data_IF_970039408137
#
_entry.id   IF_970039408137
#
_cell.length_a   1.000
_cell.length_b   1.000
_cell.length_c   1.000
_cell.angle_alpha   90.00
_cell.angle_beta   90.00
_cell.angle_gamma   90.00
#
_symmetry.space_group_name_H-M   'P 1'
#
loop_
_entity.id
_entity.type
_entity.pdbx_description
1 polymer ?
#
# COMPACT_ATOMS: atom_id res chain seq x y z
N UNK A 1 12.72 -10.52 -21.70
CA UNK A 1 13.10 -9.30 -20.66
C UNK A 1 12.28 -9.67 -20.09
N UNK A 2 12.83 -9.52 -18.71
CA UNK A 2 11.63 -9.67 -17.40
C UNK A 2 11.13 -8.17 -17.19
N UNK A 3 11.72 -7.41 -17.63
CA UNK A 3 10.61 -6.16 -16.89
C UNK A 3 9.54 -5.96 -17.99
N UNK A 4 9.26 -6.49 -19.49
CA UNK A 4 8.74 -6.10 -19.99
C UNK A 4 7.04 -7.06 -19.46
N UNK A 5 7.39 -8.22 -18.50
CA UNK A 5 6.55 -8.74 -17.83
C UNK A 5 5.71 -8.09 -16.64
N UNK A 6 6.67 -7.29 -16.20
CA UNK A 6 5.82 -6.65 -14.77
C UNK A 6 4.79 -5.44 -15.31
N UNK A 7 3.93 -5.86 -14.48
CA UNK A 7 2.41 -4.84 -14.48
C UNK A 7 3.42 -3.06 -14.05
N UNK A 8 2.19 -2.58 -15.12
CA UNK A 8 2.41 -1.10 -15.11
C UNK A 8 1.03 -0.52 -15.34
N UNK A 9 1.37 0.91 -14.27
CA UNK A 9 0.66 1.25 -14.19
C UNK A 9 1.27 3.20 -14.27
N UNK A 10 0.55 4.03 -15.38
CA UNK A 10 0.69 5.24 -15.75
C UNK A 10 0.83 6.25 -14.61
N UNK A 11 -0.70 5.88 -13.67
CA UNK A 11 -0.92 7.05 -13.03
C UNK A 11 -0.15 7.14 -11.57
N UNK A 12 0.93 5.66 -10.86
CA UNK A 12 1.54 5.54 -10.28
C UNK A 12 2.78 6.02 -10.50
N UNK A 13 3.18 5.96 -12.04
CA UNK A 13 4.84 7.13 -12.00
C UNK A 13 4.29 8.18 -11.86
N UNK A 14 2.81 9.10 -12.54
CA UNK A 14 2.72 10.06 -12.23
C UNK A 14 2.15 10.69 -11.04
N UNK A 15 1.82 9.85 -9.80
CA UNK A 15 1.56 10.50 -8.41
C UNK A 15 2.68 10.06 -7.58
N UNK A 16 3.58 9.05 -8.43
CA UNK A 16 4.60 8.97 -6.76
C UNK A 16 5.84 9.81 -6.13
N UNK A 17 6.22 11.16 -7.10
CA UNK A 17 6.57 11.78 -6.73
C UNK A 17 5.76 12.38 -5.55
N UNK A 18 5.39 12.94 -6.25
CA UNK A 18 4.26 14.22 -5.37
C UNK A 18 4.02 13.63 -3.65
N UNK A 19 3.47 11.98 -3.89
CA UNK A 19 3.48 11.02 -2.90
C UNK A 19 4.36 10.92 -1.94
N UNK A 20 5.76 10.77 -2.55
CA UNK A 20 7.06 10.65 -1.31
C UNK A 20 7.60 12.12 -0.90
N UNK A 21 7.24 12.86 -1.62
CA UNK A 21 7.20 14.73 -1.14
C UNK A 21 6.42 14.53 0.49
N UNK A 22 5.17 14.25 0.31
CA UNK A 22 4.34 13.95 1.69
C UNK A 22 4.94 13.00 2.48
N UNK A 23 5.39 11.87 2.58
CA UNK A 23 5.73 10.61 3.37
C UNK A 23 7.30 10.98 3.78
N UNK A 24 7.99 11.69 3.13
CA UNK A 24 9.05 12.41 3.51
C UNK A 24 9.08 13.54 4.89
N UNK A 25 7.48 13.94 4.44
CA UNK A 25 6.81 15.11 6.38
C UNK A 25 6.71 14.67 6.92
N UNK A 26 6.58 13.09 7.07
CA UNK A 26 5.76 12.26 8.37
C UNK A 26 6.47 11.04 8.71
N UNK A 27 7.15 10.64 7.81
CA UNK A 27 8.31 9.05 8.03
C UNK A 27 9.29 9.72 8.62
N UNK A 28 9.50 9.08 9.99
CA UNK A 28 10.73 9.78 10.53
C UNK A 28 11.65 8.00 11.07
N UNK A 29 10.94 8.03 12.46
CA UNK A 29 11.49 6.41 12.86
C UNK A 29 10.51 5.59 13.04
N UNK A 30 9.66 5.42 12.64
CA UNK A 30 8.66 4.04 12.13
C UNK A 30 9.28 3.07 11.52
N UNK A 31 8.86 2.02 12.50
CA UNK A 31 9.78 0.58 11.59
C UNK A 31 8.95 -0.12 10.79
N UNK A 32 7.59 0.23 10.43
CA UNK A 32 6.59 -0.83 9.71
C UNK A 32 5.42 0.08 9.00
N UNK A 33 5.22 -0.45 7.91
CA UNK A 33 4.04 0.04 7.24
C UNK A 33 2.99 -1.03 6.57
N UNK A 34 2.13 -1.13 6.87
CA UNK A 34 1.07 -1.69 5.80
C UNK A 34 0.36 -0.94 4.85
N UNK A 35 0.46 -1.16 3.34
CA UNK A 35 0.21 -1.05 2.02
C UNK A 35 -1.06 -1.80 1.73
N UNK A 36 -2.39 -1.37 1.44
CA UNK A 36 -3.65 -2.11 1.10
C UNK A 36 -3.73 -1.90 -0.16
N UNK A 37 -3.96 -2.47 -1.38
CA UNK A 37 -4.41 -2.88 -2.57
C UNK A 37 -2.58 -2.15 -3.21
N UNK A 38 -1.96 -2.80 -3.09
CA UNK A 38 -0.76 -2.32 -3.82
C UNK A 38 -0.81 -2.43 -4.90
N UNK A 39 -1.64 -3.14 -5.95
CA UNK A 39 -1.75 -3.30 -7.13
C UNK A 39 -0.67 -3.60 -8.23
N UNK A 40 0.26 -2.75 -9.18
CA UNK A 40 1.60 -3.14 -10.02
C UNK A 40 2.82 -3.31 -9.09
N UNK A 41 2.73 -2.64 -7.61
CA UNK A 41 3.95 -3.06 -7.17
C UNK A 41 4.96 -1.34 -7.10
N UNK A 42 4.90 -0.58 -8.01
CA UNK A 42 5.54 0.64 -8.11
C UNK A 42 5.15 1.09 -7.21
N UNK A 43 4.47 1.54 -6.20
CA UNK A 43 4.56 2.11 -5.46
C UNK A 43 5.42 1.88 -4.09
N UNK A 44 5.26 0.43 -4.16
CA UNK A 44 5.79 -0.44 -2.91
C UNK A 44 7.45 0.20 -3.52
N UNK A 45 7.75 -0.79 -4.26
CA UNK A 45 8.83 -0.59 -4.79
C UNK A 45 9.87 0.58 -4.75
N UNK A 46 9.22 1.84 -5.08
CA UNK A 46 9.82 2.58 -5.10
C UNK A 46 9.92 3.90 -3.78
N UNK A 47 8.82 3.37 -2.98
CA UNK A 47 8.81 3.83 -1.68
C UNK A 47 9.65 3.12 -0.56
N UNK A 48 9.83 1.91 -0.85
CA UNK A 48 10.67 0.96 -0.24
C UNK A 48 11.92 1.03 0.13
N UNK A 49 12.69 1.16 -1.60
CA UNK A 49 13.84 1.85 -1.82
C UNK A 49 13.88 3.58 -1.24
N UNK A 50 13.03 4.15 -1.16
CA UNK A 50 13.29 5.68 -0.31
C UNK A 50 13.27 5.43 1.39
N UNK A 51 12.77 4.50 1.50
CA UNK A 51 13.08 4.27 2.87
C UNK A 51 13.65 3.20 3.59
N UNK A 52 14.95 2.57 3.34
CA UNK A 52 15.41 1.29 3.44
C UNK A 52 15.42 0.98 5.08
N UNK A 53 15.02 1.65 5.66
CA UNK A 53 14.52 1.44 7.40
C UNK A 53 13.48 0.95 7.93
N UNK A 54 12.65 1.06 6.70
CA UNK A 54 11.04 1.18 7.20
C UNK A 54 10.65 -0.49 6.17
N UNK A 55 10.03 -1.26 7.23
CA UNK A 55 9.46 -2.64 6.26
C UNK A 55 8.34 -1.83 6.10
N UNK A 56 8.34 -2.24 4.52
CA UNK A 56 7.25 -1.90 3.84
C UNK A 56 6.13 -3.24 3.39
N UNK A 57 5.23 -3.17 3.89
CA UNK A 57 4.46 -4.55 3.78
C UNK A 57 3.30 -4.49 2.72
N UNK A 58 3.53 -4.76 1.80
CA UNK A 58 2.20 -4.24 0.13
C UNK A 58 1.50 -5.60 0.60
N UNK A 59 0.52 -5.56 0.39
CA UNK A 59 -0.99 -6.35 0.42
C UNK A 59 -1.87 -6.17 -0.64
N UNK A 60 -2.37 -7.33 -1.38
CA UNK A 60 -3.53 -6.98 -1.88
C UNK A 60 -4.62 -7.90 -1.96
N UNK A 61 -6.14 -8.54 -3.16
CA UNK A 61 -6.95 -9.52 -3.02
C UNK A 61 -5.85 -10.73 -4.29
N UNK A 62 -6.29 -11.72 -3.36
CA UNK A 62 -5.68 -12.79 -4.02
C UNK A 62 -4.81 -12.91 -5.31
N UNK A 63 -6.31 -12.96 -6.13
CA UNK A 63 -6.17 -12.67 -7.49
C UNK A 63 -5.15 -11.30 -8.01
N UNK A 64 -4.54 -10.80 -7.47
CA UNK A 64 -3.87 -9.73 -6.97
C UNK A 64 -2.54 -9.32 -7.09
N UNK A 65 -1.96 -10.48 -6.35
CA UNK A 65 -0.66 -10.98 -5.39
C UNK A 65 0.38 -11.33 -6.06
N UNK A 66 -0.23 -12.21 -7.10
CA UNK A 66 0.93 -13.08 -7.74
C UNK A 66 1.67 -11.99 -8.60
N UNK A 67 0.92 -11.19 -9.37
CA UNK A 67 1.67 -10.02 -10.02
C UNK A 67 2.13 -9.25 -9.40
N UNK A 68 2.10 -8.49 -8.22
CA UNK A 68 2.67 -7.55 -7.16
C UNK A 68 3.83 -8.42 -6.64
N UNK A 69 3.93 -9.68 -6.81
CA UNK A 69 4.71 -10.69 -6.42
C UNK A 69 5.87 -10.54 -7.29
N UNK A 70 5.80 -10.39 -8.68
CA UNK A 70 6.37 -10.29 -9.55
C UNK A 70 7.52 -8.82 -9.41
N UNK A 71 6.65 -7.99 -9.24
CA UNK A 71 7.78 -6.84 -8.66
C UNK A 71 8.61 -7.33 -7.98
N UNK A 72 8.18 -7.54 -6.77
CA UNK A 72 8.62 -7.55 -5.30
C UNK A 72 9.96 -8.37 -5.61
N UNK A 73 9.69 -9.28 -6.34
CA UNK A 73 11.14 -10.56 -6.76
C UNK A 73 11.84 -9.88 -7.17
N UNK A 74 11.47 -8.91 -8.22
CA UNK A 74 12.82 -8.30 -9.28
C UNK A 74 13.18 -7.47 -8.62
N UNK A 75 12.58 -6.57 -8.09
CA UNK A 75 13.47 -5.71 -6.58
C UNK A 75 14.00 -6.10 -5.76
N UNK A 76 13.40 -7.30 -5.40
CA UNK A 76 14.79 -7.87 -4.19
C UNK A 76 15.38 -6.86 -3.31
N UNK A 77 14.45 -6.08 -2.51
CA UNK A 77 14.55 -5.18 -1.47
C UNK A 77 14.47 -5.85 -0.06
N UNK A 78 15.27 -5.41 1.02
CA UNK A 78 15.31 -6.32 2.44
C UNK A 78 14.35 -6.07 3.24
N UNK A 79 13.94 -4.63 2.60
CA UNK A 79 12.64 -4.17 3.14
C UNK A 79 10.89 -4.51 2.67
N UNK A 80 11.01 -4.95 1.52
CA UNK A 80 9.86 -4.95 0.68
C UNK A 80 9.49 -6.51 0.69
N UNK A 81 9.29 -7.25 1.29
CA UNK A 81 8.39 -8.80 1.67
C UNK A 81 7.44 -9.32 0.68
N UNK A 82 7.12 -10.88 0.32
CA UNK A 82 6.42 -10.30 -0.35
C UNK A 82 5.18 -10.22 0.42
N UNK A 83 4.03 -10.45 -0.91
CA UNK A 83 2.57 -9.59 -0.59
C UNK A 83 2.01 -10.48 0.31
N UNK A 84 1.31 -10.04 1.62
CA UNK A 84 0.10 -10.42 1.94
C UNK A 84 -1.21 -10.54 1.23
N UNK A 85 -1.84 -11.65 1.63
CA UNK A 85 -3.46 -11.78 0.37
C UNK A 85 -4.22 -10.75 1.85
N UNK A 86 -4.86 -10.03 1.56
CA UNK A 86 -6.14 -9.09 2.37
C UNK A 86 -6.93 -8.40 1.51
N UNK A 87 -8.19 -8.91 1.84
CA UNK A 87 -9.67 -8.04 1.50
C UNK A 87 -10.01 -7.93 2.34
N UNK A 88 -10.12 -5.94 2.18
CA UNK A 88 -10.87 -5.10 3.23
C UNK A 88 -12.46 -5.75 3.94
N UNK A 89 -13.17 -6.39 2.93
CA UNK A 89 -14.23 -6.68 3.16
C UNK A 89 -14.43 -7.64 4.74
N UNK A 90 -12.69 -8.81 4.52
CA UNK A 90 -13.06 -9.98 5.70
C UNK A 90 -12.92 -9.20 7.07
N UNK A 91 -13.53 -9.88 7.86
CA UNK A 91 -14.44 -9.58 9.20
C UNK A 91 -12.84 -9.26 10.40
N UNK A 92 -11.70 -9.73 9.81
CA UNK A 92 -10.84 -10.18 10.66
C UNK A 92 -9.52 -10.16 9.21
N UNK A 93 -8.44 -9.01 9.36
CA UNK A 93 -7.55 -9.07 8.08
C UNK A 93 -6.63 -10.07 8.75
N UNK A 94 -6.56 -10.49 10.15
CA UNK A 94 -4.87 -11.76 10.32
C UNK A 94 -3.53 -10.77 10.18
N UNK A 95 -3.52 -9.74 10.41
CA UNK A 95 -2.38 -9.05 10.46
C UNK A 95 -1.94 -8.29 11.58
N UNK A 96 -0.37 -8.23 11.59
CA UNK A 96 0.13 -7.32 13.24
C UNK A 96 -0.23 -6.08 13.06
N UNK A 97 -0.11 -5.49 14.21
CA UNK A 97 -0.47 -4.17 14.10
C UNK A 97 0.75 -3.17 13.34
N UNK A 98 0.75 -2.14 12.35
CA UNK A 98 1.70 -1.68 12.23
C UNK A 98 1.49 -0.36 12.62
N UNK A 99 2.65 1.08 12.23
CA UNK A 99 3.01 2.10 12.64
C UNK A 99 2.16 2.74 11.63
N UNK A 100 2.44 2.16 10.53
CA UNK A 100 1.85 3.56 9.47
C UNK A 100 1.07 2.65 8.45
N UNK A 101 -0.37 2.98 7.60
CA UNK A 101 -0.56 2.48 7.08
C UNK A 101 -0.63 3.34 5.42
N UNK A 102 -0.79 2.91 4.39
CA UNK A 102 -1.03 3.48 3.04
C UNK A 102 -1.65 2.95 2.19
N UNK A 103 -2.55 3.44 1.18
CA UNK A 103 -3.10 2.79 -0.18
C UNK A 103 -3.23 4.07 -1.06
N UNK A 104 -3.35 4.16 -1.99
CA UNK A 104 -3.48 5.15 -3.19
C UNK A 104 -4.11 4.31 -4.24
N UNK A 105 -5.12 5.20 -5.11
CA UNK A 105 -5.84 4.98 -5.82
C UNK A 105 -6.58 4.03 -6.06
N UNK A 106 -7.06 3.53 -5.05
CA UNK A 106 -7.99 2.14 -4.52
C UNK A 106 -9.12 2.20 -3.84
N UNK A 107 -9.67 3.34 -2.74
CA UNK A 107 -10.98 3.85 -2.36
C UNK A 107 -12.00 4.70 -3.51
N UNK A 108 -11.06 5.18 -4.58
CA UNK A 108 -12.15 5.44 -5.52
C UNK A 108 -13.14 4.59 -6.13
N UNK A 109 -12.87 3.24 -6.50
CA UNK A 109 -12.81 1.68 -7.17
C UNK A 109 -13.42 1.12 -6.41
N UNK A 110 -13.35 1.20 -4.83
CA UNK A 110 -14.52 0.17 -4.18
C UNK A 110 -15.68 0.21 -4.19
N UNK A 111 -16.62 -0.44 -3.74
CA UNK A 111 -18.00 -0.16 -3.56
C UNK A 111 -17.82 0.73 -2.54
N UNK A 112 -19.00 1.43 -1.59
CA UNK A 112 -19.38 1.89 -0.42
C UNK A 112 -19.40 1.02 0.79
N UNK A 113 -19.59 -0.31 0.31
CA UNK A 113 -19.81 -1.19 1.69
C UNK A 113 -17.92 -1.71 1.80
N UNK A 114 -17.21 -1.54 0.54
CA UNK A 114 -16.02 -2.14 0.87
C UNK A 114 -14.85 -0.88 1.60
N UNK A 115 -15.48 0.46 1.23
CA UNK A 115 -14.30 1.96 2.27
C UNK A 115 -15.19 1.72 3.52
N UNK A 116 -16.73 1.78 3.39
CA UNK A 116 -16.82 1.16 5.07
C UNK A 116 -15.98 0.56 5.91
N UNK A 117 -16.03 -0.95 5.23
CA UNK A 117 -15.61 -2.10 5.96
C UNK A 117 -13.76 -1.78 6.27
N UNK A 118 -13.46 -0.60 5.03
CA UNK A 118 -11.89 -0.34 5.14
C UNK A 118 -11.63 0.52 6.83
N UNK A 119 -12.62 1.20 6.65
CA UNK A 119 -12.02 1.88 7.85
C UNK A 119 -13.01 1.93 8.94
N UNK A 120 -13.52 0.64 9.22
CA UNK A 120 -14.08 0.02 10.57
C UNK A 120 -12.93 -0.53 10.98
N UNK A 121 -12.09 -1.26 10.27
CA UNK A 121 -11.69 -1.95 10.48
C UNK A 121 -9.69 -1.95 11.01
N UNK A 122 -8.99 -0.60 10.23
CA UNK A 122 -7.64 -0.40 10.31
C UNK A 122 -7.94 0.21 11.32
N UNK A 123 -8.45 0.94 12.50
CA UNK A 123 -7.94 0.98 14.20
C UNK A 123 -7.30 -0.61 14.85
N UNK A 124 -7.48 -1.48 13.97
CA UNK A 124 -7.58 -3.64 14.21
C UNK A 124 -5.59 -3.36 14.17
N UNK A 125 -5.58 -2.62 13.27
CA UNK A 125 -3.85 -3.29 12.52
C UNK A 125 -2.96 -1.84 12.35
N UNK A 126 -3.83 -0.85 13.57
CA UNK A 126 -2.68 0.13 13.65
C UNK A 126 -2.57 0.19 15.30
N UNK A 127 -1.24 0.37 15.39
CA UNK A 127 -0.59 0.61 16.87
C UNK A 127 -1.41 2.19 17.10
N UNK A 128 -1.41 2.30 18.57
CA UNK A 128 -1.77 3.75 18.97
C UNK A 128 -0.46 4.83 18.38
N UNK A 129 -1.67 6.19 18.07
CA UNK A 129 -0.61 7.44 17.70
C UNK A 129 -0.15 6.92 15.94
N UNK A 130 -0.91 5.97 15.25
CA UNK A 130 0.22 5.54 13.64
C UNK A 130 -0.99 6.72 13.47
N UNK A 131 -0.11 6.80 11.77
CA UNK A 131 -0.79 7.59 11.00
C UNK A 131 -1.04 7.08 9.64
N UNK A 132 -2.30 7.24 8.86
CA UNK A 132 -2.70 6.89 7.82
C UNK A 132 -2.35 7.74 6.47
N UNK A 133 -1.95 7.60 5.45
CA UNK A 133 -2.19 7.81 4.10
C UNK A 133 -2.80 7.21 3.37
N UNK A 134 -3.97 8.22 2.63
CA UNK A 134 -4.11 7.74 1.70
C UNK A 134 -4.76 8.94 0.16
N UNK A 135 -4.35 8.50 -0.75
CA UNK A 135 -3.87 8.98 -2.00
C UNK A 135 -5.24 8.58 -2.91
N UNK A 136 -6.04 9.23 -3.40
CA UNK A 136 -6.67 9.13 -4.97
C UNK A 136 -7.42 10.38 -4.89
N UNK A 137 -8.19 10.45 -6.33
CA UNK A 137 -9.21 11.11 -6.88
C UNK A 137 -10.41 11.01 -5.85
N UNK A 138 -10.76 12.31 -5.23
CA UNK A 138 -11.76 11.98 -4.55
C UNK A 138 -13.03 13.39 -5.06
N UNK A 139 -14.23 12.59 -5.06
CA UNK A 139 -15.26 13.27 -5.54
C UNK A 139 -16.31 13.86 -4.52
N UNK A 140 -16.38 15.67 -4.67
CA UNK A 140 -16.75 16.31 -3.62
C UNK A 140 -17.93 16.81 -4.41
N UNK A 141 -19.00 15.99 -3.47
CA UNK A 141 -20.14 16.78 -4.18
C UNK A 141 -20.34 18.13 -3.27
N UNK A 142 -20.37 19.30 -4.52
CA UNK A 142 -20.21 20.35 -3.83
C UNK A 142 -21.70 20.91 -3.70
#
# INVERSE_FOLDING_TARGET
MLNDRLPFSQACENNKQPILKVLKEYISDQESLLEIAGGTGQHGEFFARSFPNLLWQTSDLPGSVTDLNLRISEANLHNLPPALILDVNDSNWNVKKYQLLFTANSLHIMSEKSVENFFSRIPNVLQQSALVFIYGPFKYDG
#
